data_IF_576158402485
#
_entry.id   IF_576158402485
#
_cell.length_a   1.000
_cell.length_b   1.000
_cell.length_c   1.000
_cell.angle_alpha   90.00
_cell.angle_beta   90.00
_cell.angle_gamma   90.00
#
_symmetry.space_group_name_H-M   'P 1'
#
loop_
_entity.id
_entity.type
_entity.pdbx_description
1 polymer ?
#
# COMPACT_ATOMS: atom_id res chain seq x y z
N UNK A 1 1.69 -2.78 19.21
CA UNK A 1 2.10 -4.06 18.14
C UNK A 1 3.79 -3.80 17.75
N UNK A 2 4.67 -5.00 18.11
CA UNK A 2 5.68 -5.31 17.93
C UNK A 2 5.77 -6.30 16.99
N UNK A 3 6.76 -5.84 16.01
CA UNK A 3 6.54 -7.12 14.61
C UNK A 3 8.19 -8.15 15.44
N UNK A 4 7.27 -9.11 15.35
CA UNK A 4 8.34 -9.76 15.77
C UNK A 4 8.58 -11.29 14.52
N UNK A 5 8.53 -10.98 13.33
CA UNK A 5 8.60 -11.93 12.26
C UNK A 5 7.67 -13.01 12.19
N UNK A 6 7.34 -14.05 13.24
CA UNK A 6 6.15 -14.58 13.31
C UNK A 6 5.00 -14.43 14.34
N UNK A 7 4.06 -13.61 13.93
CA UNK A 7 3.18 -12.71 14.84
C UNK A 7 2.31 -14.30 14.96
N UNK A 8 1.51 -14.33 15.63
CA UNK A 8 0.09 -15.86 15.87
C UNK A 8 -1.11 -15.04 15.53
N UNK A 9 -1.26 -13.71 15.58
CA UNK A 9 -1.87 -12.31 15.17
C UNK A 9 -1.89 -12.63 13.18
N UNK A 10 -0.86 -13.00 12.74
CA UNK A 10 -0.87 -12.95 11.34
C UNK A 10 -1.98 -13.72 10.62
N UNK A 11 -2.27 -12.85 9.33
CA UNK A 11 -3.78 -13.11 8.41
C UNK A 11 -2.90 -13.45 7.18
N UNK A 12 -2.85 -15.13 7.57
CA UNK A 12 -2.35 -15.73 6.22
C UNK A 12 -3.04 -15.47 4.72
N UNK A 13 -4.23 -14.98 4.70
CA UNK A 13 -4.51 -14.16 3.92
C UNK A 13 -3.96 -13.08 3.24
N UNK A 14 -4.22 -12.01 4.19
CA UNK A 14 -3.01 -10.58 4.29
C UNK A 14 -1.74 -10.86 3.65
N UNK A 15 -1.43 -12.00 4.47
CA UNK A 15 0.55 -11.83 3.97
C UNK A 15 0.23 -12.68 2.36
N UNK A 16 -0.74 -13.10 1.69
CA UNK A 16 -0.52 -14.21 0.76
C UNK A 16 -0.82 -12.96 -0.51
N UNK A 17 -1.94 -11.97 -0.06
CA UNK A 17 -2.48 -10.92 -0.77
C UNK A 17 -1.08 -9.70 -0.71
N UNK A 18 -1.04 -9.34 -0.33
CA UNK A 18 -0.43 -8.17 0.56
C UNK A 18 1.24 -7.83 0.74
N UNK A 19 1.62 -9.38 0.88
CA UNK A 19 3.00 -9.70 1.30
C UNK A 19 3.27 -9.57 3.21
N UNK A 20 4.22 -9.95 3.25
CA UNK A 20 4.80 -10.18 4.64
C UNK A 20 4.76 -8.36 5.50
N UNK A 21 5.38 -7.60 4.94
CA UNK A 21 5.40 -6.26 5.37
C UNK A 21 3.86 -5.61 5.10
N UNK A 22 2.87 -5.98 4.61
CA UNK A 22 1.53 -4.83 4.57
C UNK A 22 0.79 -5.73 5.23
N UNK A 23 0.95 -7.03 5.30
CA UNK A 23 -0.65 -7.60 6.30
C UNK A 23 -0.13 -6.81 7.29
N UNK A 24 0.57 -6.78 8.13
CA UNK A 24 0.39 -6.49 9.72
C UNK A 24 -0.17 -4.48 9.41
N UNK A 25 0.08 -3.98 8.23
CA UNK A 25 -0.28 -2.57 8.45
C UNK A 25 -2.11 -3.11 8.24
N UNK A 26 -2.40 -3.73 7.28
CA UNK A 26 -3.81 -3.72 7.01
C UNK A 26 -4.21 -4.42 8.53
N UNK A 27 -3.90 -5.09 9.44
CA UNK A 27 -4.82 -5.35 10.10
C UNK A 27 -4.78 -4.17 11.32
N UNK A 28 -3.68 -3.96 11.47
CA UNK A 28 -3.44 -2.43 12.29
C UNK A 28 -4.72 -1.74 12.04
N UNK A 29 -5.40 -1.26 10.95
CA UNK A 29 -6.24 -0.74 10.51
C UNK A 29 -7.59 -1.49 10.96
N UNK A 30 -7.98 -2.63 10.95
CA UNK A 30 -9.10 -3.27 11.09
C UNK A 30 -8.99 -3.49 12.83
N UNK A 31 -7.95 -3.06 13.55
CA UNK A 31 -8.11 -3.23 14.86
C UNK A 31 -8.52 -1.71 15.57
N UNK A 32 -8.67 -0.73 15.02
CA UNK A 32 -8.76 0.62 14.80
C UNK A 32 -10.31 0.22 15.86
N UNK A 33 -10.76 0.79 16.84
CA UNK A 33 -11.88 1.40 16.74
C UNK A 33 -13.30 1.93 15.88
N UNK A 34 -14.40 1.40 15.45
CA UNK A 34 -14.98 1.47 14.82
C UNK A 34 -15.33 2.97 14.39
N UNK A 35 -15.39 3.95 15.49
CA UNK A 35 -15.58 5.11 15.60
C UNK A 35 -14.42 6.23 14.70
N UNK A 36 -13.36 5.17 14.45
CA UNK A 36 -11.81 5.62 13.72
C UNK A 36 -12.07 5.48 12.41
N UNK A 37 -12.12 3.88 12.50
CA UNK A 37 -12.14 3.57 11.08
C UNK A 37 -13.20 3.96 10.24
N UNK A 38 -14.15 4.36 10.70
CA UNK A 38 -15.35 5.62 9.04
C UNK A 38 -14.96 6.86 8.94
N UNK A 39 -13.73 6.78 9.72
CA UNK A 39 -12.85 7.95 8.75
C UNK A 39 -12.05 8.32 7.94
N UNK A 40 -12.18 9.35 7.05
CA UNK A 40 -11.26 9.89 5.98
C UNK A 40 -10.01 10.03 6.49
N UNK A 41 -9.05 8.90 6.52
CA UNK A 41 -7.57 9.06 6.80
C UNK A 41 -7.15 9.62 5.31
N UNK A 42 -6.01 10.15 5.86
CA UNK A 42 -5.10 10.58 4.32
C UNK A 42 -3.19 9.49 4.56
N UNK A 43 -3.79 8.56 4.55
CA UNK A 43 -2.33 7.57 4.75
C UNK A 43 -1.34 7.79 3.75
N UNK A 44 0.24 8.12 4.39
CA UNK A 44 1.18 8.56 3.91
C UNK A 44 2.27 7.12 4.50
N UNK A 45 2.34 6.39 3.35
CA UNK A 45 3.00 5.36 3.44
C UNK A 45 4.51 5.09 2.67
N UNK A 46 5.50 4.46 3.01
CA UNK A 46 6.72 4.14 2.56
C UNK A 46 6.93 3.25 1.38
N UNK A 47 7.87 2.97 0.76
CA UNK A 47 7.93 1.98 -0.35
C UNK A 47 8.16 0.72 0.18
N UNK A 48 8.46 0.68 1.16
CA UNK A 48 8.29 -1.14 1.87
C UNK A 48 7.27 -1.71 1.58
N UNK A 49 6.11 -0.89 1.94
CA UNK A 49 4.89 -1.32 2.14
C UNK A 49 3.24 -1.05 0.72
N UNK A 50 4.25 -0.89 -0.29
CA UNK A 50 3.67 -0.46 -1.13
C UNK A 50 3.53 -1.70 -2.30
N UNK A 51 2.02 -1.85 -2.97
CA UNK A 51 1.50 -2.68 -3.96
C UNK A 51 0.11 -1.99 -4.41
N UNK A 52 -0.31 -2.57 -6.08
CA UNK A 52 -1.13 -1.96 -6.44
C UNK A 52 -2.80 -2.91 -5.73
N UNK A 53 -2.52 -3.68 -5.10
CA UNK A 53 -3.29 -4.44 -4.41
C UNK A 53 -3.38 -4.16 -3.34
N UNK A 54 -2.55 -3.82 -2.78
CA UNK A 54 -2.78 -2.53 -1.30
C UNK A 54 -3.44 -1.22 -1.49
N UNK A 55 -3.45 -0.26 -2.35
CA UNK A 55 -3.05 0.66 -2.59
C UNK A 55 -5.53 0.74 -3.16
N UNK A 56 -5.07 -0.17 -3.78
CA UNK A 56 -6.99 -0.70 -4.37
C UNK A 56 -8.06 -0.75 -3.16
N UNK A 57 -6.90 -1.43 -2.38
CA UNK A 57 -8.05 -2.08 -1.18
C UNK A 57 -7.95 -0.79 -0.35
N UNK A 58 -7.11 0.01 -0.25
CA UNK A 58 -7.61 1.33 0.97
C UNK A 58 -8.49 2.52 0.44
N UNK A 59 -8.58 2.43 -1.40
CA UNK A 59 -9.30 2.94 -2.22
C UNK A 59 -10.90 2.32 -1.66
N UNK A 60 -11.06 0.79 -1.75
CA UNK A 60 -12.31 0.58 -1.16
C UNK A 60 -12.68 0.85 0.00
N UNK A 61 -12.15 0.73 0.35
CA UNK A 61 -12.47 1.37 2.71
C UNK A 61 -12.27 2.81 2.38
N UNK A 62 -12.06 3.61 1.36
CA UNK A 62 -12.31 5.36 1.33
C UNK A 62 -10.87 5.80 1.95
N UNK A 63 -9.83 5.39 1.99
CA UNK A 63 -8.78 5.66 2.36
C UNK A 63 -8.09 6.61 1.51
N UNK A 64 -7.55 7.90 1.66
CA UNK A 64 -6.50 8.28 0.74
C UNK A 64 -4.96 7.87 0.74
N UNK A 65 -4.04 7.78 -0.20
CA UNK A 65 -3.31 7.33 0.05
C UNK A 65 -1.96 7.57 -0.52
N UNK A 66 -0.86 8.45 -0.07
CA UNK A 66 0.58 8.69 -1.04
C UNK A 66 0.98 8.01 -0.78
N UNK A 67 2.21 7.13 -1.65
CA UNK A 67 3.17 6.27 -1.29
C UNK A 67 4.12 6.79 -2.30
N UNK A 68 4.97 6.12 -2.61
CA UNK A 68 6.66 5.95 -3.28
C UNK A 68 6.31 4.38 -3.33
N UNK A 69 6.23 4.11 -5.08
CA UNK A 69 6.54 3.01 -5.79
C UNK A 69 8.24 2.59 -6.06
N UNK A 70 8.37 1.18 -5.99
CA UNK A 70 9.67 0.85 -6.23
C UNK A 70 9.30 0.43 -7.69
N UNK A 71 9.74 0.70 -8.65
CA UNK A 71 9.98 0.18 -10.30
C UNK A 71 10.21 -1.10 -10.65
N UNK A 72 10.70 -1.78 -9.63
CA UNK A 72 10.48 -3.33 -9.68
C UNK A 72 8.95 -3.87 -9.37
N UNK A 73 8.43 -3.21 -8.81
CA UNK A 73 6.57 -3.36 -8.32
C UNK A 73 5.64 -3.35 -8.93
N UNK A 74 6.40 -2.26 -10.72
CA UNK A 74 5.10 -1.89 -11.25
C UNK A 74 5.13 -2.59 -12.13
N UNK A 75 3.86 -3.51 -12.39
CA UNK A 75 3.70 -4.19 -13.82
C UNK A 75 3.70 -3.22 -14.53
N UNK A 76 4.70 -4.56 -15.20
CA UNK A 76 5.11 -3.95 -17.15
C UNK A 76 4.38 -3.30 -17.97
N UNK A 77 2.82 -3.63 -17.87
CA UNK A 77 1.92 -3.07 -18.74
C UNK A 77 1.27 -1.76 -18.30
N UNK A 78 1.79 -1.23 -16.80
CA UNK A 78 1.65 -0.44 -16.28
C UNK A 78 1.96 0.82 -17.15
N UNK A 79 1.29 1.94 -17.30
CA UNK A 79 1.67 3.29 -18.01
C UNK A 79 2.80 4.33 -17.30
N UNK A 80 2.95 3.60 -15.88
CA UNK A 80 4.29 3.83 -15.22
C UNK A 80 5.52 3.42 -15.59
N UNK A 81 5.51 2.71 -16.01
CA UNK A 81 6.79 1.95 -16.41
C UNK A 81 7.87 2.54 -16.90
N UNK A 82 8.93 2.95 -15.94
CA UNK A 82 10.03 4.18 -16.13
C UNK A 82 11.00 4.17 -17.33
N UNK A 83 10.53 4.55 -18.75
CA UNK A 83 11.33 4.85 -19.71
C UNK A 83 12.36 5.89 -18.80
N UNK A 84 14.13 5.74 -19.34
CA UNK A 84 14.83 6.67 -19.45
C UNK A 84 13.82 8.26 -19.83
N UNK A 85 14.19 8.89 -19.42
CA UNK A 85 13.44 10.83 -19.26
C UNK A 85 14.80 11.49 -18.97
N UNK A 86 14.32 13.11 -19.43
CA UNK A 86 15.60 14.16 -19.26
C UNK A 86 15.23 14.15 -17.44
N UNK A 87 16.47 14.70 -17.12
CA UNK A 87 16.53 15.04 -15.50
C UNK A 87 14.96 16.44 -15.24
N UNK A 88 14.45 16.49 -14.39
CA UNK A 88 13.50 17.30 -14.10
C UNK A 88 12.01 17.29 -14.87
N UNK A 89 12.03 15.61 -15.65
CA UNK A 89 10.81 15.46 -16.12
C UNK A 89 9.40 15.01 -15.42
N UNK A 90 8.52 15.01 -15.12
CA UNK A 90 7.29 14.55 -14.68
C UNK A 90 6.25 13.82 -15.86
N UNK A 91 5.79 12.85 -15.74
CA UNK A 91 4.63 12.45 -16.07
C UNK A 91 3.45 11.91 -14.97
N UNK A 92 1.80 12.82 -15.33
CA UNK A 92 1.38 12.65 -14.43
C UNK A 92 0.01 11.75 -15.59
N UNK A 93 -0.71 10.68 -14.73
CA UNK A 93 -1.66 10.07 -15.28
C UNK A 93 -3.04 9.91 -14.92
N UNK A 94 -3.65 10.40 -15.30
CA UNK A 94 -5.67 9.97 -14.66
C UNK A 94 -5.91 9.07 -14.66
N UNK A 95 -6.55 8.74 -13.91
CA UNK A 95 -7.07 7.68 -13.71
C UNK A 95 -8.09 7.27 -14.99
#
# INVERSE_FOLDING_TARGET
MVYQGNDPKSNDNYRAVFGASSAPFVTLLEELPDEKRNLRYSLFCDNLFTSFHLLAHFKQLGYEVTDTMRENRIPKNCPIAMKKKNRGSRIFIRP
#
